data_IF_140627548401
#
_entry.id   IF_140627548401
#
_cell.length_a   1.000
_cell.length_b   1.000
_cell.length_c   1.000
_cell.angle_alpha   90.00
_cell.angle_beta   90.00
_cell.angle_gamma   90.00
#
_symmetry.space_group_name_H-M   'P 1'
#
loop_
_entity.id
_entity.type
_entity.pdbx_description
1 polymer ?
#
# COMPACT_ATOMS: atom_id res chain seq x y z
N UNK A 1 -14.21 23.00 -3.25
CA UNK A 1 -12.97 22.04 -4.22
C UNK A 1 -13.99 21.38 -5.07
N UNK A 2 -13.88 21.94 -6.07
CA UNK A 2 -14.91 21.12 -7.45
C UNK A 2 -14.00 19.60 -7.66
N UNK A 3 -14.00 18.67 -7.67
CA UNK A 3 -13.76 17.20 -7.42
C UNK A 3 -13.43 17.20 -8.98
N UNK A 4 -12.05 17.52 -9.85
CA UNK A 4 -11.58 17.12 -10.65
C UNK A 4 -11.27 16.34 -11.15
N UNK A 5 -12.23 14.92 -12.21
CA UNK A 5 -11.99 14.11 -12.60
C UNK A 5 -11.05 13.75 -13.24
N UNK A 6 -9.66 13.28 -12.70
CA UNK A 6 -8.83 12.63 -13.45
C UNK A 6 -8.59 11.32 -14.04
N UNK A 7 -8.24 11.49 -15.48
CA UNK A 7 -8.64 10.23 -16.30
C UNK A 7 -6.69 9.59 -15.53
N UNK A 8 -6.86 8.21 -15.11
CA UNK A 8 -5.59 7.81 -15.17
C UNK A 8 -4.36 7.43 -16.42
N UNK A 9 -3.29 8.07 -16.99
CA UNK A 9 -2.95 7.91 -17.99
C UNK A 9 -2.57 6.58 -17.90
N UNK A 10 -2.29 5.77 -16.71
CA UNK A 10 -2.45 4.41 -17.33
C UNK A 10 -2.75 3.01 -16.03
N UNK A 11 -3.17 2.48 -16.40
CA UNK A 11 -3.69 1.71 -15.69
C UNK A 11 -3.04 0.86 -14.55
N UNK A 12 -3.05 1.03 -13.34
CA UNK A 12 -1.68 0.53 -12.59
C UNK A 12 -2.91 -1.23 -11.98
N UNK A 13 -1.75 -2.15 -11.69
CA UNK A 13 -2.47 -3.53 -11.71
C UNK A 13 -1.32 -4.18 -10.48
N UNK A 14 -1.86 -5.84 -10.28
CA UNK A 14 -0.87 -5.94 -9.69
C UNK A 14 0.68 -6.44 -10.13
N UNK A 15 0.97 -5.91 -11.53
CA UNK A 15 2.39 -6.96 -12.15
C UNK A 15 2.76 -5.28 -11.80
N UNK A 16 1.91 -3.81 -12.29
CA UNK A 16 2.96 -2.90 -12.28
C UNK A 16 4.06 -2.77 -11.18
N UNK A 17 5.06 -2.15 -11.95
CA UNK A 17 6.20 -2.04 -11.08
C UNK A 17 6.58 -0.59 -10.79
N UNK A 18 7.35 0.14 -9.78
CA UNK A 18 7.84 1.59 -9.77
C UNK A 18 6.88 1.91 -9.11
N UNK A 19 5.79 1.55 -8.11
CA UNK A 19 4.55 2.70 -7.87
C UNK A 19 4.84 2.76 -6.56
N UNK A 20 3.85 3.85 -6.03
CA UNK A 20 3.59 4.51 -5.00
C UNK A 20 1.93 3.92 -4.82
N UNK A 21 1.96 3.87 -3.41
CA UNK A 21 0.61 3.00 -3.16
C UNK A 21 0.13 3.85 -1.34
N UNK A 22 -0.91 3.99 -0.81
CA UNK A 22 -1.66 4.32 0.17
C UNK A 22 -2.62 2.64 0.73
N UNK A 23 -2.21 2.07 1.75
CA UNK A 23 -2.85 1.38 2.30
C UNK A 23 -3.41 2.14 3.50
N UNK A 24 -4.83 1.57 3.30
CA UNK A 24 -6.14 2.34 4.29
C UNK A 24 -6.76 1.16 5.52
N UNK A 25 -6.50 1.53 6.99
CA UNK A 25 -6.95 0.25 7.60
C UNK A 25 -8.51 1.37 7.63
N UNK A 26 -9.50 0.65 7.93
CA UNK A 26 -10.47 0.30 8.36
C UNK A 26 -10.94 1.48 10.28
N UNK A 27 -9.69 1.23 10.61
CA UNK A 27 -9.39 2.33 11.92
C UNK A 27 -9.15 3.39 11.46
N UNK A 28 -9.09 3.41 10.15
CA UNK A 28 -8.36 5.27 9.66
C UNK A 28 -7.06 5.54 9.91
N UNK A 29 -6.01 4.24 9.93
CA UNK A 29 -4.66 4.37 10.27
C UNK A 29 -4.30 4.41 8.63
N UNK A 30 -3.06 4.97 8.01
CA UNK A 30 -2.81 4.86 6.69
C UNK A 30 -1.18 4.56 6.82
N UNK A 31 -0.95 3.42 5.71
CA UNK A 31 0.49 3.29 5.28
C UNK A 31 0.63 3.76 3.88
N UNK A 32 1.87 5.10 3.40
CA UNK A 32 2.21 5.05 2.50
C UNK A 32 3.77 4.44 2.18
N UNK A 33 3.50 3.75 0.98
CA UNK A 33 4.48 2.84 0.83
C UNK A 33 4.80 2.93 -0.65
N UNK A 34 6.21 2.32 -0.96
CA UNK A 34 6.86 2.40 -2.48
C UNK A 34 7.38 1.41 -2.92
N UNK A 35 7.37 1.10 -3.38
CA UNK A 35 8.18 -0.23 -4.11
C UNK A 35 8.92 -0.17 -5.63
N UNK A 36 10.09 -0.31 -5.84
CA UNK A 36 10.64 -1.21 -7.25
C UNK A 36 10.22 -2.65 -7.79
N UNK A 37 9.63 -3.10 -7.19
CA UNK A 37 9.12 -4.60 -6.98
C UNK A 37 7.98 -4.53 -8.04
N UNK A 38 7.12 -5.56 -8.67
CA UNK A 38 5.68 -5.94 -8.99
C UNK A 38 4.64 -5.60 -7.53
N UNK A 39 3.79 -4.90 -7.50
CA UNK A 39 2.70 -4.46 -6.35
C UNK A 39 2.38 -5.68 -6.16
N UNK A 40 1.84 -6.66 -6.38
CA UNK A 40 1.69 -8.18 -5.80
C UNK A 40 2.45 -8.73 -4.95
N UNK A 41 3.96 -8.50 -5.18
CA UNK A 41 5.32 -9.26 -3.85
C UNK A 41 5.32 -8.31 -3.36
N UNK A 42 5.05 -7.08 -3.36
CA UNK A 42 4.97 -5.75 -2.31
C UNK A 42 3.88 -6.09 -0.63
N UNK A 43 2.69 -6.22 -1.32
CA UNK A 43 1.88 -6.58 -0.88
C UNK A 43 1.71 -8.02 -0.25
N UNK A 44 2.35 -9.58 -0.98
CA UNK A 44 2.42 -10.73 -0.35
C UNK A 44 3.32 -10.39 1.04
N UNK A 45 4.55 -9.88 0.87
CA UNK A 45 5.23 -9.43 2.16
C UNK A 45 4.80 -8.36 2.97
N UNK A 46 4.19 -7.79 2.72
CA UNK A 46 3.21 -6.73 3.81
C UNK A 46 2.26 -7.91 4.51
N UNK A 47 1.14 -8.70 4.10
CA UNK A 47 0.84 -9.51 4.39
C UNK A 47 0.93 -10.67 5.15
N UNK A 48 2.02 -11.34 4.97
CA UNK A 48 3.12 -12.11 5.67
C UNK A 48 3.85 -12.15 7.19
N UNK A 49 4.10 -10.37 6.90
CA UNK A 49 4.96 -9.69 8.03
C UNK A 49 3.39 -9.39 9.12
N UNK A 50 2.61 -8.97 8.78
CA UNK A 50 1.26 -9.08 9.39
C UNK A 50 0.73 -10.19 9.91
N UNK A 51 0.72 -11.17 9.19
CA UNK A 51 0.72 -12.63 10.01
C UNK A 51 1.75 -13.22 11.04
N UNK A 52 2.76 -12.90 11.05
CA UNK A 52 3.46 -13.27 11.72
C UNK A 52 3.53 -12.44 12.71
N UNK A 53 2.90 -11.45 13.06
CA UNK A 53 2.66 -10.18 14.15
C UNK A 53 3.99 -9.45 14.34
N UNK A 54 5.11 -8.97 13.45
CA UNK A 54 6.13 -8.39 12.87
C UNK A 54 5.65 -6.62 12.96
N UNK A 55 5.43 -6.25 13.92
CA UNK A 55 4.93 -4.88 14.47
C UNK A 55 6.03 -3.44 14.55
N UNK A 56 7.29 -4.52 13.57
CA UNK A 56 8.99 -3.26 13.65
C UNK A 56 8.66 -2.84 12.10
N UNK A 57 7.61 -3.40 11.06
CA UNK A 57 7.51 -2.27 10.07
C UNK A 57 6.24 -1.19 10.33
N UNK A 58 6.45 -0.79 9.72
CA UNK A 58 5.48 0.11 10.06
C UNK A 58 4.08 -0.08 9.15
N UNK A 59 4.14 -0.93 8.43
CA UNK A 59 2.66 -1.16 8.09
C UNK A 59 1.88 -2.12 8.75
N UNK A 60 2.70 -2.91 9.82
CA UNK A 60 2.11 -3.67 10.91
C UNK A 60 1.66 -2.99 12.63
N UNK A 61 2.18 -1.67 12.09
CA UNK A 61 2.25 -0.99 13.34
C UNK A 61 0.97 -0.29 13.09
N UNK A 62 -0.17 -0.25 13.97
CA UNK A 62 -1.46 0.14 14.60
C UNK A 62 -0.86 1.39 15.57
N UNK A 63 -0.86 2.55 14.59
CA UNK A 63 -0.10 3.71 16.05
C UNK A 63 -1.91 3.87 16.32
N UNK A 64 -2.59 3.83 17.63
CA UNK A 64 -3.56 3.97 18.07
C UNK A 64 -3.53 5.40 18.54
#
# INVERSE_FOLDING_TARGET
YAGEKYKPRHFVNCRTRGVTYLLQCECGSFYVGKTRLEFWKRMSKHLQSMRIGNLYLPVGRQEA
#
